data_IF_769876205577
#
_entry.id   IF_769876205577
#
_cell.length_a   1.000
_cell.length_b   1.000
_cell.length_c   1.000
_cell.angle_alpha   90.00
_cell.angle_beta   90.00
_cell.angle_gamma   90.00
#
_symmetry.space_group_name_H-M   'P 1'
#
loop_
_entity.id
_entity.type
_entity.pdbx_description
1 polymer ?
#
# COMPACT_ATOMS: atom_id res chain seq x y z
N UNK A 1 5.91 -19.53 -24.51
CA UNK A 1 4.63 -19.72 -23.66
C UNK A 1 5.14 -20.22 -22.38
N UNK A 2 5.51 -18.91 -21.73
CA UNK A 2 5.71 -20.01 -20.13
C UNK A 2 5.02 -20.21 -19.36
N UNK A 3 5.11 -20.97 -18.13
CA UNK A 3 3.90 -21.44 -17.28
C UNK A 3 4.44 -19.85 -16.03
N UNK A 4 3.25 -19.38 -16.35
CA UNK A 4 2.91 -18.50 -14.80
C UNK A 4 2.86 -19.02 -13.65
N UNK A 5 3.80 -18.89 -12.71
CA UNK A 5 3.55 -19.74 -11.48
C UNK A 5 3.02 -19.51 -10.55
N UNK A 6 2.03 -20.24 -9.96
CA UNK A 6 1.36 -20.32 -9.11
C UNK A 6 1.47 -19.23 -7.81
N UNK A 7 0.35 -18.68 -7.30
CA UNK A 7 0.86 -17.60 -6.29
C UNK A 7 1.47 -18.41 -5.13
N UNK A 8 2.27 -17.67 -4.25
CA UNK A 8 3.55 -18.02 -3.21
C UNK A 8 2.78 -18.66 -2.08
N UNK A 9 3.07 -19.02 -1.26
CA UNK A 9 2.67 -18.98 0.11
C UNK A 9 2.58 -17.87 0.98
N UNK A 10 3.48 -16.88 0.94
CA UNK A 10 3.80 -15.74 1.02
C UNK A 10 2.89 -14.45 0.94
N UNK A 11 2.27 -14.88 -0.24
CA UNK A 11 1.43 -13.75 -0.97
C UNK A 11 0.27 -14.25 -0.68
N UNK A 12 -0.25 -15.80 -0.03
CA UNK A 12 -1.48 -16.42 0.60
C UNK A 12 -1.61 -15.69 1.74
N UNK A 13 -0.56 -15.95 2.78
CA UNK A 13 -0.79 -15.52 4.23
C UNK A 13 -0.82 -13.47 4.00
N UNK A 14 -0.32 -13.34 3.04
CA UNK A 14 -0.68 -11.68 2.63
C UNK A 14 -1.92 -11.42 2.81
N UNK A 15 -2.29 -12.20 1.85
CA UNK A 15 -4.26 -12.33 1.36
C UNK A 15 -4.46 -12.10 2.72
N UNK A 16 -4.62 -13.26 3.61
CA UNK A 16 -5.30 -13.34 4.64
C UNK A 16 -5.20 -12.21 5.95
N UNK A 17 -3.88 -12.12 6.30
CA UNK A 17 -3.65 -10.82 7.04
C UNK A 17 -4.49 -9.46 7.01
N UNK A 18 -4.51 -9.02 5.37
CA UNK A 18 -5.49 -8.08 5.25
C UNK A 18 -6.77 -8.37 5.35
N UNK A 19 -7.71 -9.43 4.98
CA UNK A 19 -8.80 -9.46 5.11
C UNK A 19 -8.78 -9.42 6.53
N UNK A 20 -8.24 -10.09 7.51
CA UNK A 20 -8.60 -10.41 9.03
C UNK A 20 -8.37 -8.95 9.36
N UNK A 21 -7.45 -7.98 8.75
CA UNK A 21 -6.85 -6.62 9.12
C UNK A 21 -8.75 -5.79 8.81
N UNK A 22 -9.40 -6.40 7.84
CA UNK A 22 -10.61 -5.76 7.24
C UNK A 22 -11.53 -5.68 8.54
N UNK A 23 -11.75 -7.34 9.13
CA UNK A 23 -12.50 -7.80 9.57
C UNK A 23 -12.48 -7.66 11.22
N UNK A 24 -11.31 -7.22 11.76
CA UNK A 24 -11.13 -6.75 13.16
C UNK A 24 -11.55 -5.09 12.66
N UNK A 25 -10.97 -4.80 11.97
CA UNK A 25 -11.53 -3.15 11.94
C UNK A 25 -13.13 -3.52 11.88
N UNK A 26 -13.33 -3.85 11.04
CA UNK A 26 -15.15 -4.12 11.21
C UNK A 26 -15.98 -3.75 12.23
N UNK A 27 -15.35 -4.89 13.37
CA UNK A 27 -15.80 -5.18 14.89
C UNK A 27 -15.18 -4.40 16.19
N UNK A 28 -14.61 -3.04 15.57
CA UNK A 28 -13.40 -2.23 16.64
C UNK A 28 -12.66 -3.10 17.27
N UNK A 29 -12.15 -4.61 17.10
CA UNK A 29 -11.59 -5.92 17.77
C UNK A 29 -10.26 -5.26 18.08
N UNK A 30 -9.83 -4.57 19.39
CA UNK A 30 -8.70 -4.47 19.60
C UNK A 30 -7.40 -5.37 20.59
N UNK A 31 -8.29 -6.03 20.80
CA UNK A 31 -8.15 -7.26 21.89
C UNK A 31 -8.68 -6.78 22.96
N UNK A 32 -9.84 -7.37 23.66
CA UNK A 32 -9.88 -7.86 25.18
C UNK A 32 -11.54 -8.39 25.02
N UNK A 33 -11.63 -9.02 24.11
CA UNK A 33 -12.83 -10.52 24.33
C UNK A 33 -12.91 -11.48 23.95
N UNK A 34 -13.31 -12.39 24.37
CA UNK A 34 -13.31 -14.29 23.91
C UNK A 34 -12.97 -14.27 22.72
N UNK A 35 -12.36 -15.28 22.15
CA UNK A 35 -12.11 -15.56 20.81
C UNK A 35 -12.83 -16.15 19.72
N UNK A 36 -14.19 -14.97 19.15
CA UNK A 36 -14.75 -15.51 17.81
C UNK A 36 -13.61 -15.74 16.58
N UNK A 37 -14.40 -16.61 16.51
CA UNK A 37 -13.91 -17.00 15.41
C UNK A 37 -14.79 -16.40 14.08
N UNK A 38 -13.65 -15.43 13.55
CA UNK A 38 -14.15 -14.71 12.46
C UNK A 38 -14.07 -15.40 11.04
N UNK A 39 -14.16 -16.73 10.62
CA UNK A 39 -14.07 -17.50 9.62
C UNK A 39 -14.95 -16.85 8.46
N UNK A 40 -16.27 -17.10 9.26
CA UNK A 40 -17.28 -16.75 7.76
C UNK A 40 -17.25 -15.18 7.56
N UNK A 41 -16.56 -14.58 8.46
CA UNK A 41 -16.85 -12.50 8.34
C UNK A 41 -15.55 -12.70 7.32
N UNK A 42 -14.20 -13.11 7.33
CA UNK A 42 -13.22 -13.30 6.21
C UNK A 42 -13.36 -14.28 5.29
N UNK A 43 -14.40 -15.04 4.97
CA UNK A 43 -15.08 -15.58 3.60
C UNK A 43 -15.88 -14.79 3.00
N UNK A 44 -16.56 -13.46 4.00
CA UNK A 44 -17.60 -13.06 3.53
C UNK A 44 -16.91 -11.81 2.81
N UNK A 45 -16.03 -11.20 3.41
CA UNK A 45 -15.37 -10.05 3.29
C UNK A 45 -14.45 -10.56 1.66
N UNK A 46 -13.38 -11.67 1.86
CA UNK A 46 -12.99 -12.23 0.65
C UNK A 46 -13.99 -11.97 -0.55
N UNK A 47 -15.10 -12.67 -0.48
CA UNK A 47 -15.74 -12.66 -1.30
C UNK A 47 -16.45 -11.23 -2.27
N UNK A 48 -16.32 -10.32 -1.54
CA UNK A 48 -16.79 -9.11 -1.93
C UNK A 48 -15.19 -8.42 -2.79
N UNK A 49 -14.32 -8.88 -1.68
CA UNK A 49 -13.05 -8.38 -2.58
C UNK A 49 -12.83 -8.95 -3.93
N UNK A 50 -13.35 -10.11 -4.27
CA UNK A 50 -13.08 -11.02 -5.41
C UNK A 50 -13.84 -10.56 -6.53
N UNK A 51 -15.18 -10.19 -5.66
CA UNK A 51 -16.19 -8.91 -7.29
C UNK A 51 -15.82 -7.77 -7.58
N UNK A 52 -15.15 -7.15 -6.65
CA UNK A 52 -14.39 -5.95 -7.07
C UNK A 52 -13.27 -6.23 -7.95
N UNK A 53 -12.59 -6.82 -7.46
CA UNK A 53 -11.35 -6.66 -8.15
C UNK A 53 -11.54 -7.91 -9.57
N UNK A 54 -12.33 -8.90 -9.70
CA UNK A 54 -12.81 -9.40 -10.78
C UNK A 54 -13.28 -8.33 -11.94
N UNK A 55 -14.35 -7.02 -11.26
CA UNK A 55 -14.70 -6.13 -12.29
C UNK A 55 -13.64 -5.22 -12.62
N UNK A 56 -12.72 -5.02 -11.65
CA UNK A 56 -11.44 -4.19 -12.34
C UNK A 56 -10.63 -4.44 -13.44
N UNK A 57 -10.65 -5.95 -12.92
CA UNK A 57 -9.50 -6.48 -13.85
C UNK A 57 -9.72 -7.42 -14.57
N UNK A 58 -11.45 -7.75 -15.05
CA UNK A 58 -11.94 -8.43 -16.41
C UNK A 58 -12.08 -10.17 -15.95
N UNK A 59 -11.44 -10.09 -15.00
CA UNK A 59 -11.44 -11.92 -14.69
C UNK A 59 -12.88 -12.42 -14.19
N UNK A 60 -12.60 -13.29 -14.68
CA UNK A 60 -14.44 -13.79 -14.04
C UNK A 60 -14.78 -13.78 -12.93
N UNK A 61 -16.32 -13.26 -12.62
CA UNK A 61 -16.71 -13.31 -10.76
C UNK A 61 -16.32 -13.83 -9.70
N UNK A 62 -16.36 -15.46 -10.95
CA UNK A 62 -16.31 -16.53 -9.46
C UNK A 62 -14.83 -17.12 -9.58
N UNK A 63 -13.75 -16.35 -9.80
CA UNK A 63 -12.41 -16.99 -9.64
C UNK A 63 -12.14 -17.35 -8.72
N UNK A 64 -10.67 -18.14 -8.84
CA UNK A 64 -10.52 -18.71 -6.91
C UNK A 64 -8.98 -18.17 -6.90
N UNK A 65 -9.24 -17.54 -5.77
CA UNK A 65 -7.56 -17.19 -5.53
C UNK A 65 -6.45 -18.02 -5.23
N UNK A 66 -6.79 -19.52 -5.46
CA UNK A 66 -5.62 -20.43 -5.23
C UNK A 66 -5.14 -20.46 -6.63
N UNK A 67 -5.75 -20.18 -7.50
CA UNK A 67 -5.26 -20.16 -9.16
C UNK A 67 -4.57 -19.12 -9.92
N UNK A 68 -4.53 -18.32 -8.66
CA UNK A 68 -3.98 -16.89 -9.70
C UNK A 68 -2.76 -17.43 -9.75
N UNK A 69 -2.01 -16.63 -10.77
CA UNK A 69 -0.67 -16.53 -11.11
C UNK A 69 0.24 -15.53 -10.00
N UNK A 70 1.55 -15.30 -9.63
CA UNK A 70 1.97 -14.68 -9.16
C UNK A 70 2.15 -13.46 -8.87
N UNK A 71 1.82 -12.51 -10.25
CA UNK A 71 1.33 -11.16 -10.73
C UNK A 71 0.26 -10.97 -10.37
N UNK A 72 -1.01 -11.88 -10.68
CA UNK A 72 -2.42 -11.61 -10.67
C UNK A 72 -2.70 -11.46 -8.78
N UNK A 73 -2.05 -12.52 -8.09
CA UNK A 73 -2.03 -12.07 -6.97
C UNK A 73 -1.29 -11.02 -6.11
N UNK A 74 -0.11 -10.62 -6.70
CA UNK A 74 0.51 -9.20 -6.36
C UNK A 74 -0.16 -8.06 -6.29
N UNK A 75 -1.56 -7.93 -7.57
CA UNK A 75 -2.10 -6.80 -7.92
C UNK A 75 -3.51 -7.22 -6.71
N UNK A 76 -3.91 -8.31 -7.11
CA UNK A 76 -4.49 -8.82 -5.89
C UNK A 76 -4.30 -8.31 -4.34
N UNK A 77 -3.35 -8.27 -4.36
CA UNK A 77 -2.46 -7.81 -2.53
C UNK A 77 -2.82 -6.07 -2.44
N UNK A 78 -2.30 -5.70 -3.44
CA UNK A 78 -2.50 -4.34 -4.26
C UNK A 78 -3.62 -3.60 -4.05
N UNK A 79 -4.82 -4.45 -4.65
CA UNK A 79 -5.89 -4.19 -4.20
C UNK A 79 -6.97 -3.97 -2.75
N UNK A 80 -6.32 -4.64 -2.25
CA UNK A 80 -6.68 -4.94 -1.06
C UNK A 80 -6.53 -4.06 0.11
N UNK A 81 -5.19 -3.78 -0.22
CA UNK A 81 -3.96 -2.51 0.51
C UNK A 81 -4.74 -1.02 0.28
N UNK A 82 -5.40 -0.93 -1.22
CA UNK A 82 -6.23 0.38 -1.59
C UNK A 82 -7.39 0.17 -0.95
N UNK A 83 -8.24 -1.10 -0.91
CA UNK A 83 -9.70 -0.93 -0.26
C UNK A 83 -9.15 -0.68 1.03
N UNK A 84 -7.99 -1.30 2.31
CA UNK A 84 -7.71 -0.57 3.47
C UNK A 84 -7.09 0.70 3.25
N UNK A 85 -7.01 1.41 2.99
CA UNK A 85 -6.14 2.95 2.55
C UNK A 85 -7.40 3.80 2.32
N UNK A 86 -8.45 3.34 1.67
CA UNK A 86 -9.96 4.25 1.42
C UNK A 86 -10.59 3.94 2.42
N UNK A 87 -10.60 3.38 3.20
CA UNK A 87 -11.90 2.69 4.39
C UNK A 87 -10.48 3.15 5.38
N UNK A 88 -9.40 3.73 5.85
CA UNK A 88 -8.89 4.11 6.93
C UNK A 88 -8.09 2.44 7.92
N UNK A 89 -8.74 1.73 6.84
CA UNK A 89 -8.21 0.10 7.80
C UNK A 89 -7.03 0.30 8.49
N UNK A 90 -6.62 0.21 9.53
CA UNK A 90 -4.89 -0.42 9.77
C UNK A 90 -4.29 -1.08 9.46
N UNK A 91 -3.08 -1.43 9.07
CA UNK A 91 -2.75 -2.54 8.68
C UNK A 91 -1.80 -3.04 9.64
N UNK A 92 -2.12 -4.62 9.85
CA UNK A 92 -1.28 -5.66 11.17
C UNK A 92 0.29 -5.60 10.87
N UNK A 93 1.05 -5.64 9.37
CA UNK A 93 2.25 -5.29 9.30
C UNK A 93 1.93 -3.57 8.64
N UNK A 94 3.82 -3.17 8.25
CA UNK A 94 4.37 -2.56 7.62
C UNK A 94 3.75 -2.93 6.00
N UNK A 95 3.15 -2.05 5.27
CA UNK A 95 2.55 -2.20 4.25
C UNK A 95 3.86 -2.74 3.23
N UNK A 96 5.13 -2.15 3.31
CA UNK A 96 6.41 -2.68 2.42
C UNK A 96 6.67 -4.00 2.52
N UNK A 97 6.30 -4.66 3.60
CA UNK A 97 6.45 -6.32 3.49
C UNK A 97 5.38 -6.62 3.18
N UNK A 98 4.49 -6.15 2.93
CA UNK A 98 3.09 -6.93 2.24
C UNK A 98 2.82 -7.22 0.94
N UNK A 99 3.86 -6.54 -0.01
CA UNK A 99 3.35 -6.68 -1.54
C UNK A 99 4.77 -6.57 -2.16
N UNK A 100 5.39 -7.26 -3.13
CA UNK A 100 6.35 -7.16 -3.63
C UNK A 100 6.28 -6.42 -4.81
N UNK A 101 5.00 -5.20 -4.94
CA UNK A 101 4.83 -4.64 -6.05
C UNK A 101 4.92 -3.10 -4.76
N UNK A 102 6.30 -2.88 -5.22
CA UNK A 102 6.58 -1.67 -4.21
C UNK A 102 6.23 -0.16 -4.87
N UNK A 103 6.28 -0.04 -5.99
CA UNK A 103 5.86 1.44 -6.39
C UNK A 103 4.85 1.11 -6.34
N UNK A 104 3.72 0.36 -6.68
CA UNK A 104 2.36 0.56 -6.55
C UNK A 104 2.09 0.67 -5.15
N UNK A 105 2.71 0.33 -4.44
CA UNK A 105 2.21 0.35 -2.73
C UNK A 105 2.87 1.98 -2.41
N UNK A 106 3.81 2.64 -2.80
CA UNK A 106 4.50 3.91 -2.61
C UNK A 106 3.66 4.75 -3.22
N UNK A 107 2.89 4.36 -4.22
CA UNK A 107 1.70 5.40 -5.26
C UNK A 107 0.40 4.87 -4.36
N UNK A 108 0.21 4.40 -3.72
CA UNK A 108 -1.44 4.23 -2.49
C UNK A 108 -0.96 5.11 -1.12
N UNK A 109 0.26 5.20 -0.94
CA UNK A 109 1.10 5.76 0.03
C UNK A 109 0.17 7.40 -0.01
N UNK A 110 0.95 7.53 -1.33
CA UNK A 110 1.02 8.77 -1.82
C UNK A 110 -0.37 9.57 -2.13
N UNK A 111 -1.44 8.79 -2.60
CA UNK A 111 -2.58 8.75 -2.59
C UNK A 111 -3.27 9.04 -2.05
N UNK A 112 -3.11 8.51 -1.25
CA UNK A 112 -4.30 8.19 0.51
C UNK A 112 -3.50 8.97 1.38
N UNK A 113 -2.70 9.65 1.24
CA UNK A 113 -1.35 10.63 2.33
C UNK A 113 -1.47 9.38 3.30
N UNK A 114 -0.72 8.28 3.12
CA UNK A 114 -0.58 7.28 4.26
C UNK A 114 1.04 6.83 4.25
N UNK A 115 1.77 7.29 5.53
CA UNK A 115 3.34 6.87 5.73
C UNK A 115 3.62 5.51 5.03
N UNK A 116 4.54 5.58 4.40
CA UNK A 116 4.96 4.17 3.31
C UNK A 116 5.78 3.33 4.65
N UNK A 117 6.13 3.99 5.47
CA UNK A 117 6.77 2.75 6.77
C UNK A 117 5.47 2.38 8.00
N UNK A 118 4.70 3.47 8.76
CA UNK A 118 3.82 3.10 9.84
C UNK A 118 2.38 3.57 8.99
N UNK A 119 2.06 3.44 8.15
CA UNK A 119 0.63 3.68 7.59
C UNK A 119 -0.43 4.37 7.99
N UNK A 120 0.46 5.16 8.80
CA UNK A 120 -0.41 5.94 9.69
C UNK A 120 -0.55 7.78 8.53
N UNK A 121 -1.70 8.63 8.93
CA UNK A 121 -1.57 9.80 8.07
C UNK A 121 -0.43 10.39 7.89
N UNK A 122 0.30 10.65 6.92
CA UNK A 122 0.89 11.27 6.78
C UNK A 122 1.00 12.44 5.18
N UNK A 123 2.38 13.04 5.31
CA UNK A 123 2.70 14.05 4.55
C UNK A 123 3.66 13.99 3.11
N UNK A 124 3.90 14.66 2.01
CA UNK A 124 4.63 14.58 1.21
C UNK A 124 5.80 15.08 1.17
N UNK A 125 6.88 13.93 1.31
CA UNK A 125 8.38 14.63 0.84
C UNK A 125 9.23 14.34 0.05
N UNK A 126 9.64 15.30 -0.25
CA UNK A 126 10.67 15.52 -1.41
C UNK A 126 12.37 15.19 -1.27
N UNK A 127 12.55 13.49 -1.80
CA UNK A 127 14.07 13.25 -1.15
C UNK A 127 14.70 14.13 -1.85
N UNK A 128 14.84 14.57 -3.33
CA UNK A 128 15.77 15.07 -3.92
C UNK A 128 15.48 16.70 -3.45
N UNK A 129 16.21 17.02 -2.31
CA UNK A 129 16.55 18.66 -2.35
C UNK A 129 16.69 19.43 -3.22
N UNK A 130 16.15 20.21 -3.44
CA UNK A 130 15.78 21.19 -3.92
C UNK A 130 16.75 21.64 -3.82
N UNK A 131 18.43 21.99 -4.41
CA UNK A 131 19.74 22.79 -4.56
C UNK A 131 18.94 24.34 -4.42
N UNK A 132 19.83 25.00 -3.29
CA UNK A 132 19.36 26.42 -3.40
C UNK A 132 19.73 26.78 -4.53
N UNK A 133 18.81 27.89 -4.17
CA UNK A 133 18.39 29.04 -5.45
C UNK A 133 17.36 28.31 -6.84
N UNK A 134 16.53 27.75 -6.52
CA UNK A 134 15.56 27.15 -7.34
C UNK A 134 14.11 27.80 -6.96
N UNK A 135 13.50 28.24 -6.98
CA UNK A 135 12.21 29.28 -6.99
C UNK A 135 10.92 28.26 -6.84
N UNK A 136 10.56 28.08 -5.38
CA UNK A 136 9.47 27.16 -4.86
C UNK A 136 8.29 27.37 -5.52
N UNK A 137 8.20 28.62 -6.11
CA UNK A 137 6.78 28.82 -7.31
C UNK A 137 6.36 28.14 -8.51
N UNK A 138 7.60 27.62 -8.81
CA UNK A 138 7.40 26.63 -10.42
C UNK A 138 8.21 25.51 -10.33
N UNK A 139 7.80 25.00 -9.33
CA UNK A 139 9.05 23.66 -8.83
C UNK A 139 8.28 22.80 -10.18
N UNK A 140 8.46 21.50 -10.80
CA UNK A 140 8.00 21.02 -11.80
C UNK A 140 8.05 19.72 -10.39
N UNK A 141 7.27 19.08 -10.17
CA UNK A 141 7.47 17.95 -9.96
C UNK A 141 7.35 16.45 -10.02
N UNK A 142 7.13 16.49 -11.31
CA UNK A 142 7.55 15.23 -12.54
C UNK A 142 8.72 14.43 -12.25
N UNK A 143 9.62 15.61 -11.55
CA UNK A 143 11.52 15.37 -11.74
C UNK A 143 11.70 14.95 -10.44
N UNK A 144 11.05 15.30 -9.39
CA UNK A 144 11.41 14.86 -8.05
C UNK A 144 11.06 13.08 -7.52
N UNK A 145 11.64 12.73 -6.82
CA UNK A 145 11.40 11.49 -6.02
C UNK A 145 10.91 11.83 -4.73
N UNK A 146 9.49 10.95 -4.48
CA UNK A 146 8.59 11.29 -4.00
C UNK A 146 7.87 10.31 -2.87
N UNK A 147 7.88 10.47 -1.45
CA UNK A 147 7.74 9.49 -0.64
C UNK A 147 6.23 9.92 0.55
N UNK A 148 5.46 9.37 0.80
CA UNK A 148 4.35 9.98 1.69
C UNK A 148 4.98 9.12 3.51
N UNK A 149 5.37 10.35 4.05
CA UNK A 149 5.49 9.73 5.83
C UNK A 149 5.03 10.69 6.79
N UNK A 150 4.48 10.03 7.74
CA UNK A 150 4.07 10.79 9.32
C UNK A 150 5.07 11.65 9.41
N UNK A 151 4.47 12.60 10.07
CA UNK A 151 5.13 14.01 10.89
C UNK A 151 5.99 13.51 11.48
N UNK A 152 6.17 12.18 12.36
CA UNK A 152 7.37 11.55 13.09
C UNK A 152 8.54 11.01 11.90
N UNK A 153 8.29 10.34 11.09
CA UNK A 153 9.33 9.83 9.88
C UNK A 153 9.89 10.93 9.06
N UNK A 154 9.23 12.21 8.69
CA UNK A 154 9.20 13.16 7.70
C UNK A 154 10.14 13.82 8.78
N UNK A 155 10.32 14.31 9.67
CA UNK A 155 11.23 14.63 10.88
C UNK A 155 12.38 14.49 11.09
N UNK A 156 12.12 12.62 11.24
CA UNK A 156 13.40 11.75 11.28
C UNK A 156 14.34 11.60 9.88
N UNK A 157 13.37 11.91 9.33
CA UNK A 157 14.02 11.65 7.30
C UNK A 157 14.91 13.04 7.72
N UNK A 158 14.95 14.06 8.03
CA UNK A 158 15.33 15.45 7.86
C UNK A 158 16.67 15.21 8.94
N UNK A 159 16.46 14.51 9.56
CA UNK A 159 17.38 14.61 11.09
C UNK A 159 19.04 13.99 10.37
N UNK A 160 18.56 12.45 9.98
CA UNK A 160 19.91 11.87 9.14
C UNK A 160 19.97 11.56 8.10
N UNK A 161 19.09 12.04 7.41
CA UNK A 161 19.13 12.34 5.88
C UNK A 161 18.61 10.83 5.21
N UNK A 162 18.51 11.08 3.75
CA UNK A 162 17.60 9.87 2.85
C UNK A 162 18.44 8.83 2.84
N UNK A 163 19.78 9.03 2.68
CA UNK A 163 20.50 7.51 2.44
C UNK A 163 20.25 6.48 3.70
N UNK A 164 20.42 6.73 5.04
CA UNK A 164 20.20 6.47 6.34
C UNK A 164 18.67 5.72 6.66
N UNK A 165 18.09 6.80 6.18
CA UNK A 165 16.41 6.79 6.61
C UNK A 165 15.79 5.60 5.85
N UNK A 166 16.22 5.32 4.06
CA UNK A 166 16.09 4.33 3.36
C UNK A 166 16.24 3.02 3.65
N UNK A 167 17.59 2.87 4.39
CA UNK A 167 18.53 1.76 4.95
C UNK A 167 17.77 1.15 6.04
N UNK A 168 17.53 1.70 6.62
CA UNK A 168 16.91 1.68 7.92
C UNK A 168 15.51 1.52 7.51
N UNK A 169 14.91 1.70 7.06
CA UNK A 169 12.91 1.42 6.89
C UNK A 169 13.10 0.51 5.66
N UNK A 170 13.98 0.63 4.77
CA UNK A 170 14.08 -0.84 3.64
C UNK A 170 12.84 0.42 2.64
N UNK A 171 12.60 1.56 2.84
CA UNK A 171 12.17 1.93 1.56
C UNK A 171 12.47 2.99 0.84
N UNK A 172 12.06 3.21 -0.26
CA UNK A 172 12.16 4.40 -1.31
C UNK A 172 11.04 5.08 -1.98
N UNK A 173 11.53 5.75 -2.56
CA UNK A 173 10.98 6.91 -3.47
C UNK A 173 10.65 6.97 -4.90
N UNK A 174 9.25 7.20 -5.37
CA UNK A 174 8.85 7.56 -6.67
C UNK A 174 8.83 8.67 -7.44
N UNK A 175 8.96 8.20 -8.83
CA UNK A 175 8.48 9.52 -9.37
C UNK A 175 6.97 9.27 -10.02
N UNK A 176 6.32 10.38 -10.20
CA UNK A 176 4.95 10.46 -10.76
C UNK A 176 4.96 11.23 -11.40
N UNK A 177 4.23 10.60 -12.96
CA UNK A 177 3.43 11.36 -14.33
C UNK A 177 3.10 12.75 -14.07
N UNK A 178 2.74 13.40 -15.00
CA UNK A 178 2.59 14.70 -14.75
C UNK A 178 1.27 14.75 -14.67
N UNK A 179 0.70 13.86 -15.39
CA UNK A 179 -0.86 13.53 -15.04
C UNK A 179 -1.21 12.85 -13.54
N UNK A 180 -0.36 12.04 -12.79
CA UNK A 180 -0.48 11.68 -11.66
C UNK A 180 -0.32 12.70 -10.62
N UNK A 181 0.52 13.73 -10.81
CA UNK A 181 0.22 14.87 -9.75
C UNK A 181 -0.25 16.00 -9.98
N UNK A 182 -1.10 15.99 -11.23
CA UNK A 182 -2.29 16.89 -11.37
C UNK A 182 -3.60 16.90 -10.32
N UNK A 183 -3.76 15.54 -10.77
CA UNK A 183 -4.58 14.66 -9.92
C UNK A 183 -4.67 14.71 -8.63
N UNK A 184 -3.41 14.35 -7.89
CA UNK A 184 -2.81 13.86 -6.79
C UNK A 184 -2.62 15.65 -5.92
N UNK A 185 -3.31 16.46 -6.41
CA UNK A 185 -3.01 17.83 -5.92
C UNK A 185 -1.60 17.64 -5.46
N UNK A 186 -0.58 17.63 -5.84
CA UNK A 186 1.21 17.86 -6.00
C UNK A 186 1.51 18.87 -6.17
#
# INVERSE_FOLDING_TARGET
MYINERRSLAQNNMIYALINDIVRHHYNDNEKTHKREFYRDAESVKSVLKIGFAKETGLPEKFSTAKLSKDQATEFISFIIEFCFQFDVPLSKPGIELTSDINRYLFLCIKYRKCAVTGRRGEIHHINAIGMGRDRREYDHTKSLLICLSREKHNEVHKIGWEAFKRKYHVDGIRLTEEAVKKLGI
#
